data_IF_779896992464
#
_entry.id   IF_779896992464
#
_cell.length_a   1.000
_cell.length_b   1.000
_cell.length_c   1.000
_cell.angle_alpha   90.00
_cell.angle_beta   90.00
_cell.angle_gamma   90.00
#
_symmetry.space_group_name_H-M   'P 1'
#
loop_
_entity.id
_entity.type
_entity.pdbx_description
1 polymer ?
#
# COMPACT_ATOMS: atom_id res chain seq x y z
N UNK A 1 16.04 9.90 -27.05
CA UNK A 1 15.90 10.65 -26.02
C UNK A 1 14.70 10.42 -26.24
N UNK A 2 13.65 9.14 -25.61
CA UNK A 2 12.69 9.27 -24.74
C UNK A 2 12.56 8.03 -23.70
N UNK A 3 13.21 8.25 -22.34
CA UNK A 3 12.96 6.92 -21.61
C UNK A 3 11.42 7.70 -20.87
N UNK A 4 10.55 6.47 -21.36
CA UNK A 4 9.26 6.49 -21.34
C UNK A 4 9.23 6.72 -19.47
N UNK A 5 8.46 7.48 -19.11
CA UNK A 5 8.44 7.46 -17.89
C UNK A 5 7.70 6.74 -17.41
N UNK A 6 8.33 5.64 -16.68
CA UNK A 6 7.81 4.38 -16.13
C UNK A 6 6.78 5.06 -14.96
N UNK A 7 5.69 5.04 -15.41
CA UNK A 7 4.68 4.85 -14.66
C UNK A 7 4.17 3.49 -13.98
N UNK A 8 4.83 3.41 -12.31
CA UNK A 8 4.14 2.29 -11.87
C UNK A 8 2.92 2.16 -11.26
N UNK A 9 1.98 1.25 -11.36
CA UNK A 9 0.38 1.24 -10.81
C UNK A 9 0.85 0.49 -10.02
N UNK A 10 -0.04 0.89 -8.77
CA UNK A 10 0.29 0.50 -7.00
C UNK A 10 -1.16 -0.07 -6.82
N UNK A 11 -1.62 -1.15 -6.52
CA UNK A 11 -2.81 -1.49 -5.93
C UNK A 11 -2.71 -1.28 -3.96
N UNK A 12 -3.06 -0.70 -3.25
CA UNK A 12 -2.97 -0.66 -1.84
C UNK A 12 -4.39 -1.17 -1.42
N UNK A 13 -4.37 -1.97 -0.51
CA UNK A 13 -5.33 -3.15 0.32
C UNK A 13 -5.27 -2.54 1.78
N UNK A 14 -6.42 -1.85 2.16
CA UNK A 14 -6.29 -1.66 4.05
C UNK A 14 -7.47 -2.53 4.59
N UNK A 15 -6.98 -2.28 5.34
CA UNK A 15 -8.27 -3.95 6.44
C UNK A 15 -8.11 -3.28 7.55
N UNK A 16 -8.89 -3.43 8.55
CA UNK A 16 -9.03 -3.39 10.03
C UNK A 16 -10.48 -4.44 10.78
N UNK A 17 -9.89 -5.13 11.86
CA UNK A 17 -10.46 -5.42 12.43
C UNK A 17 -11.67 -4.74 13.30
N UNK A 18 -11.28 -3.67 13.43
CA UNK A 18 -11.73 -2.44 14.45
C UNK A 18 -13.41 -1.88 13.47
N UNK A 19 -12.92 -2.24 12.40
CA UNK A 19 -14.64 -2.29 11.32
C UNK A 19 -14.49 -1.26 10.27
N UNK A 20 -15.66 -0.74 9.01
CA UNK A 20 -15.42 0.07 8.67
C UNK A 20 -15.41 1.38 8.64
N UNK A 21 -16.04 1.61 9.98
CA UNK A 21 -15.81 3.34 9.97
C UNK A 21 -14.53 3.43 10.34
N UNK A 22 -13.95 2.77 11.25
CA UNK A 22 -12.42 3.00 11.87
C UNK A 22 -11.85 2.91 10.38
N UNK A 23 -11.79 1.59 9.67
CA UNK A 23 -11.25 1.14 8.17
C UNK A 23 -11.27 3.06 7.54
N UNK A 24 -12.48 3.49 7.36
CA UNK A 24 -12.65 4.60 6.30
C UNK A 24 -11.68 5.50 6.43
N UNK A 25 -11.96 6.20 8.25
CA UNK A 25 -11.14 7.41 8.63
C UNK A 25 -9.64 7.11 8.51
N UNK A 26 -8.96 5.61 8.90
CA UNK A 26 -8.09 5.58 8.81
C UNK A 26 -7.05 6.12 7.37
N UNK A 27 -8.18 5.50 6.34
CA UNK A 27 -7.75 5.38 4.98
C UNK A 27 -8.08 7.03 4.31
N UNK A 28 -8.55 7.57 4.97
CA UNK A 28 -8.72 8.73 4.70
C UNK A 28 -7.57 9.73 5.03
N UNK A 29 -7.03 9.36 6.75
CA UNK A 29 -5.48 10.01 7.08
C UNK A 29 -4.64 9.58 5.99
N UNK A 30 -4.58 8.35 5.98
CA UNK A 30 -3.57 7.63 4.67
C UNK A 30 -3.59 8.52 3.17
N UNK A 31 -4.30 8.81 2.73
CA UNK A 31 -4.80 9.36 1.27
C UNK A 31 -3.90 10.87 1.49
N UNK A 32 -4.69 11.23 2.96
CA UNK A 32 -3.51 12.44 3.48
C UNK A 32 -2.20 12.68 3.02
N UNK A 33 -1.74 11.64 3.51
CA UNK A 33 -0.71 11.60 3.48
C UNK A 33 0.39 11.27 2.07
N UNK A 34 -0.51 10.40 1.68
CA UNK A 34 -0.08 10.04 0.16
C UNK A 34 -0.13 11.35 -0.79
N UNK A 35 -1.14 11.93 -0.16
CA UNK A 35 -1.18 13.53 -1.46
C UNK A 35 0.20 14.60 -1.61
N UNK A 36 1.02 13.82 -0.70
CA UNK A 36 2.41 14.77 -0.25
C UNK A 36 3.85 13.92 -1.46
N UNK A 37 3.32 13.14 -1.95
CA UNK A 37 3.88 12.26 -2.28
C UNK A 37 4.17 12.49 -4.04
N UNK A 38 5.62 12.71 -4.90
CA UNK A 38 5.02 12.77 -6.05
C UNK A 38 4.30 11.85 -6.91
N UNK A 39 2.87 11.88 -6.74
CA UNK A 39 1.56 10.90 -7.82
C UNK A 39 1.51 11.41 -8.81
N UNK A 40 1.60 10.91 -9.55
CA UNK A 40 0.99 11.00 -11.19
C UNK A 40 -0.76 10.57 -11.16
N UNK A 41 -1.53 9.79 -10.19
CA UNK A 41 -2.63 9.41 -10.15
C UNK A 41 -3.14 8.61 -9.15
N UNK A 42 -4.01 8.98 -8.24
CA UNK A 42 -4.82 8.54 -7.40
C UNK A 42 -6.41 8.24 -7.53
N UNK A 43 -6.86 6.84 -7.48
CA UNK A 43 -8.31 6.54 -7.51
C UNK A 43 -8.52 5.58 -5.99
N UNK A 44 -9.23 5.95 -4.90
CA UNK A 44 -9.91 5.82 -3.78
C UNK A 44 -11.17 4.70 -4.22
N UNK A 45 -11.14 3.26 -4.06
CA UNK A 45 -12.30 2.55 -4.06
C UNK A 45 -12.68 2.28 -2.52
N UNK A 46 -13.50 3.10 -1.56
CA UNK A 46 -13.73 3.08 -0.36
C UNK A 46 -14.45 1.72 -0.25
N UNK A 47 -14.62 1.23 0.98
CA UNK A 47 -15.16 0.46 1.73
C UNK A 47 -16.59 -0.02 1.55
N UNK A 48 -16.78 -1.18 0.76
CA UNK A 48 -18.67 -1.20 1.20
C UNK A 48 -18.99 -1.46 2.14
N UNK A 49 -20.78 -0.78 2.57
CA UNK A 49 -20.80 -0.48 3.75
C UNK A 49 -21.31 -1.92 4.44
N UNK A 50 -21.21 -2.03 5.88
CA UNK A 50 -21.09 -3.40 6.23
C UNK A 50 -22.41 -3.89 5.98
N UNK A 51 -23.02 -5.25 5.44
CA UNK A 51 -24.07 -6.09 5.75
C UNK A 51 -24.90 -5.28 7.01
N UNK A 52 -26.55 -5.13 6.94
CA UNK A 52 -27.06 -4.76 8.30
C UNK A 52 -27.31 -5.79 8.81
N UNK A 53 -26.97 -6.73 10.16
CA UNK A 53 -27.09 -7.27 11.22
C UNK A 53 -25.76 -8.24 11.27
N UNK A 54 -24.26 -7.72 10.71
CA UNK A 54 -23.29 -8.32 10.89
C UNK A 54 -22.96 -7.62 12.10
N UNK A 55 -21.81 -8.63 13.01
CA UNK A 55 -21.68 -8.22 13.87
C UNK A 55 -20.13 -7.59 13.86
N UNK A 56 -19.52 -6.96 14.92
CA UNK A 56 -18.06 -6.38 14.59
C UNK A 56 -17.57 -7.76 14.74
N UNK A 57 -16.44 -7.73 13.75
CA UNK A 57 -15.24 -8.70 13.75
C UNK A 57 -15.98 -10.44 12.53
N UNK A 58 -17.13 -10.19 11.95
CA UNK A 58 -17.87 -10.74 11.34
C UNK A 58 -16.95 -11.06 10.01
N UNK A 59 -16.85 -9.84 9.26
CA UNK A 59 -16.05 -9.71 8.33
C UNK A 59 -15.11 -8.36 7.91
N UNK A 60 -14.20 -8.81 7.82
CA UNK A 60 -13.38 -7.98 6.80
C UNK A 60 -13.36 -6.98 5.96
N UNK A 61 -13.46 -5.73 6.59
CA UNK A 61 -13.86 -4.66 5.94
C UNK A 61 -12.46 -3.90 4.78
N UNK A 62 -12.34 -3.96 3.56
CA UNK A 62 -11.12 -3.36 2.58
C UNK A 62 -11.94 -2.17 2.73
N UNK A 63 -10.75 -0.72 2.49
CA UNK A 63 -10.90 -0.06 1.60
C UNK A 63 -9.51 -0.01 0.87
N UNK A 64 -9.67 0.82 -0.53
CA UNK A 64 -8.25 0.25 -1.63
C UNK A 64 -8.38 1.51 -2.48
N UNK A 65 -6.81 1.61 -2.84
CA UNK A 65 -6.43 2.90 -3.63
C UNK A 65 -5.83 2.16 -4.62
N UNK A 66 -5.65 2.74 -6.21
CA UNK A 66 -4.77 2.51 -7.20
C UNK A 66 -4.12 4.11 -7.28
N UNK A 67 -2.94 3.72 -7.24
CA UNK A 67 -1.93 4.70 -7.34
C UNK A 67 -1.33 4.55 -8.57
N UNK A 68 -0.73 5.28 -9.65
CA UNK A 68 0.40 5.64 -10.26
C UNK A 68 1.20 6.37 -9.85
N UNK A 69 1.97 5.74 -9.79
CA UNK A 69 3.92 6.49 -9.29
C UNK A 69 5.43 6.78 -10.47
N UNK A 70 6.02 8.00 -10.56
CA UNK A 70 6.81 8.26 -11.07
C UNK A 70 8.13 7.28 -10.21
N UNK A 71 8.07 6.36 -11.53
CA UNK A 71 9.00 4.98 -10.96
C UNK A 71 9.99 5.09 -9.51
N UNK A 72 10.78 4.02 -9.44
CA UNK A 72 11.45 3.24 -8.36
C UNK A 72 11.63 4.29 -6.98
N UNK A 73 12.12 5.28 -7.31
CA UNK A 73 12.11 6.28 -5.75
C UNK A 73 10.65 6.35 -5.71
N UNK A 74 9.53 6.97 -6.11
CA UNK A 74 8.59 7.09 -5.74
C UNK A 74 7.86 5.83 -5.14
N UNK A 75 7.59 4.43 -5.62
CA UNK A 75 7.37 3.15 -5.05
C UNK A 75 8.36 2.99 -3.85
N UNK A 76 9.48 3.22 -3.57
CA UNK A 76 10.15 3.27 -2.01
C UNK A 76 10.23 4.12 -1.44
N UNK A 77 9.44 5.52 -1.58
CA UNK A 77 8.78 6.27 -0.43
C UNK A 77 7.33 6.34 -0.15
N UNK A 78 6.56 5.71 -1.43
CA UNK A 78 5.02 5.14 -1.11
C UNK A 78 5.38 3.77 0.14
N UNK A 79 6.29 2.86 -0.10
CA UNK A 79 6.52 1.60 1.07
C UNK A 79 7.22 2.18 2.36
N UNK A 80 7.68 2.81 2.36
CA UNK A 80 8.33 3.92 3.87
C UNK A 80 6.92 4.58 4.54
N UNK A 81 6.50 5.72 3.59
CA UNK A 81 5.02 5.91 4.29
C UNK A 81 4.24 5.10 4.71
N UNK A 82 4.00 3.77 3.78
CA UNK A 82 3.20 3.01 4.61
C UNK A 82 3.42 2.54 5.52
N UNK A 83 4.47 1.72 5.77
CA UNK A 83 5.19 1.39 7.53
C UNK A 83 5.65 2.41 8.09
N UNK A 84 5.51 3.80 7.92
CA UNK A 84 5.56 4.33 8.79
C UNK A 84 4.66 4.52 9.88
N UNK A 85 3.43 4.96 9.14
CA UNK A 85 1.90 5.46 8.98
C UNK A 85 1.22 3.98 10.14
N UNK A 86 1.46 2.67 9.87
CA UNK A 86 1.42 1.48 10.16
C UNK A 86 1.83 1.93 11.71
N UNK A 87 2.87 2.06 11.67
CA UNK A 87 3.96 2.32 13.49
C UNK A 87 3.24 2.79 14.33
N UNK A 88 1.93 4.14 13.93
CA UNK A 88 1.30 4.78 14.61
C UNK A 88 0.39 4.11 15.07
N UNK A 89 0.00 2.84 14.57
CA UNK A 89 -1.27 2.05 14.68
C UNK A 89 -0.69 1.15 16.02
N UNK A 90 -2.38 0.31 16.19
CA UNK A 90 -2.28 -0.94 16.74
C UNK A 90 -2.98 -1.67 16.84
N UNK A 91 -3.63 -1.67 15.36
CA UNK A 91 -4.74 -2.75 14.65
C UNK A 91 -4.21 -2.76 13.44
N UNK A 92 -4.28 -3.46 12.14
CA UNK A 92 -4.98 -2.94 10.58
C UNK A 92 -3.41 -4.05 9.88
N UNK A 93 -3.81 -4.07 8.81
CA UNK A 93 -3.20 -4.52 7.78
C UNK A 93 -3.11 -3.83 6.28
N UNK A 94 -2.15 -3.60 5.83
CA UNK A 94 -1.77 -3.11 4.44
C UNK A 94 -1.14 -4.04 3.35
N UNK A 95 -2.02 -4.34 2.51
CA UNK A 95 -1.45 -4.88 1.15
C UNK A 95 -1.07 -3.99 0.13
N UNK A 96 0.13 -4.16 -0.40
CA UNK A 96 0.63 -3.45 -1.37
C UNK A 96 0.80 -4.47 -2.81
N UNK A 97 0.53 -4.08 -3.72
CA UNK A 97 0.45 -4.72 -4.96
C UNK A 97 1.27 -3.78 -6.07
N UNK A 98 2.15 -4.46 -7.06
CA UNK A 98 3.12 -3.86 -7.22
C UNK A 98 3.36 -4.74 -8.87
N UNK A 99 2.64 -4.55 -9.76
CA UNK A 99 2.61 -6.11 -10.82
C UNK A 99 2.18 -7.22 -9.94
N UNK A 100 3.26 -8.47 -10.46
CA UNK A 100 3.48 -9.44 -10.21
C UNK A 100 3.91 -9.44 -8.74
N UNK A 101 4.45 -8.59 -7.71
CA UNK A 101 4.89 -8.43 -6.32
C UNK A 101 3.80 -8.29 -5.04
N UNK A 102 3.21 -8.46 -4.17
CA UNK A 102 2.74 -8.25 -3.10
C UNK A 102 3.43 -8.45 -2.13
N UNK A 103 3.33 -7.14 -1.42
CA UNK A 103 3.79 -7.04 -0.32
C UNK A 103 2.64 -6.38 1.21
N UNK A 104 2.49 -7.67 2.39
CA UNK A 104 1.69 -7.97 3.30
C UNK A 104 2.58 -7.17 4.52
N UNK A 105 1.96 -6.13 5.34
CA UNK A 105 2.27 -5.53 6.11
C UNK A 105 1.29 -5.60 7.16
N UNK A 106 1.67 -5.78 8.78
CA UNK A 106 0.42 -5.93 9.70
C UNK A 106 0.96 -4.92 10.85
N UNK A 107 0.07 -4.04 11.41
CA UNK A 107 0.61 -3.50 12.71
C UNK A 107 0.88 -4.72 13.80
N UNK A 108 1.76 -3.64 14.71
CA UNK A 108 2.06 -4.30 15.96
C UNK A 108 3.78 -5.36 16.00
N UNK A 109 4.34 -5.35 14.78
CA UNK A 109 5.48 -6.26 14.78
C UNK A 109 6.27 -5.01 14.04
N UNK A 110 7.44 -3.96 14.70
CA UNK A 110 7.92 -3.20 13.90
C UNK A 110 9.29 -3.78 13.50
N UNK A 111 9.93 -4.71 14.13
CA UNK A 111 11.50 -5.25 13.90
C UNK A 111 10.88 -6.31 12.55
N UNK A 112 10.08 -6.80 12.46
CA UNK A 112 9.15 -8.11 11.55
C UNK A 112 9.27 -7.05 10.07
N UNK A 113 8.12 -6.38 10.56
CA UNK A 113 7.42 -5.47 9.34
C UNK A 113 8.77 -4.60 8.67
N UNK A 114 9.92 -4.03 9.22
CA UNK A 114 11.00 -3.84 8.68
C UNK A 114 11.95 -4.67 7.72
N UNK A 115 12.43 -5.95 8.38
CA UNK A 115 12.92 -6.60 7.59
C UNK A 115 12.24 -7.05 6.05
N UNK A 116 10.58 -7.23 6.30
CA UNK A 116 9.54 -7.57 5.41
C UNK A 116 9.85 -5.96 4.17
N UNK A 117 9.80 -5.31 4.67
CA UNK A 117 10.16 -4.39 3.70
C UNK A 117 11.23 -4.25 2.83
N UNK A 118 12.68 -3.89 3.95
CA UNK A 118 14.28 -4.42 3.37
C UNK A 118 14.45 -5.58 2.27
N UNK A 119 13.45 -6.73 2.48
CA UNK A 119 13.78 -7.94 1.71
C UNK A 119 12.80 -7.18 0.04
N UNK A 120 11.51 -6.64 0.39
CA UNK A 120 10.86 -6.96 -0.38
C UNK A 120 11.78 -5.46 -1.47
N UNK A 121 12.50 -4.22 -1.27
CA UNK A 121 12.57 -3.67 -1.31
C UNK A 121 13.84 -4.08 -2.44
N UNK A 122 14.76 -5.12 -1.90
CA UNK A 122 15.79 -5.43 -2.59
C UNK A 122 15.37 -6.87 -3.11
N UNK A 123 14.15 -7.25 -3.30
CA UNK A 123 13.72 -8.38 -4.78
C UNK A 123 13.18 -6.67 -6.29
N UNK A 124 12.46 -5.83 -5.41
CA UNK A 124 11.99 -5.24 -6.49
C UNK A 124 13.23 -4.14 -7.24
N UNK A 125 14.17 -4.11 -7.06
CA UNK A 125 15.51 -3.78 -7.52
C UNK A 125 16.55 -4.61 -8.28
N UNK A 126 16.18 -6.09 -7.86
CA UNK A 126 16.73 -7.44 -8.73
C UNK A 126 16.07 -7.72 -10.44
N UNK A 127 14.32 -7.10 -9.58
CA UNK A 127 13.62 -7.47 -10.96
C UNK A 127 13.67 -6.46 -12.10
N UNK A 128 13.76 -5.38 -11.50
CA UNK A 128 13.97 -4.11 -12.36
C UNK A 128 15.31 -4.11 -13.03
N UNK A 129 15.97 -4.68 -12.77
CA UNK A 129 17.28 -5.39 -13.66
C UNK A 129 17.31 -6.08 -14.55
N UNK A 130 16.61 -7.56 -15.04
CA UNK A 130 16.13 -8.26 -15.28
C UNK A 130 15.46 -8.12 -16.41
N UNK A 131 14.63 -7.16 -16.37
CA UNK A 131 14.15 -7.20 -17.93
C UNK A 131 15.04 -5.86 -18.74
N UNK A 132 15.59 -5.10 -18.33
CA UNK A 132 16.45 -4.38 -19.21
C UNK A 132 17.71 -5.10 -19.77
N UNK A 133 17.62 -6.39 -19.84
CA UNK A 133 18.96 -7.47 -20.29
C UNK A 133 18.99 -8.00 -21.54
N UNK A 134 17.26 -7.68 -22.30
CA UNK A 134 17.12 -8.01 -23.37
C UNK A 134 16.77 -7.29 -24.59
N UNK A 135 17.64 -6.45 -24.62
CA UNK A 135 17.74 -5.57 -25.99
C UNK A 135 18.81 -4.97 -26.73
#
# INVERSE_FOLDING_TARGET
MNRARESVEIGLVFSDPDGAETTEREMESLIEELDQLPLLHMEHTPAPPAPHGTRAGDVTVYSSIVLGLAGAPAVRSLILLVQDWLARRTSGAVTLRIGDSELALEAGSPAERRRIVEAFLAHLASTGRAEDSDG
#
